data_IF_307025151678
#
_entry.id   IF_307025151678
#
_cell.length_a   1.000
_cell.length_b   1.000
_cell.length_c   1.000
_cell.angle_alpha   90.00
_cell.angle_beta   90.00
_cell.angle_gamma   90.00
#
_symmetry.space_group_name_H-M   'P 1'
#
loop_
_entity.id
_entity.type
_entity.pdbx_description
1 polymer ?
#
# COMPACT_ATOMS: atom_id res chain seq x y z
N UNK A 1 -44.36 -19.36 -48.50
CA UNK A 1 -44.16 -18.10 -48.42
C UNK A 1 -44.33 -17.32 -47.51
N UNK A 2 -43.42 -16.66 -47.00
CA UNK A 2 -42.01 -16.28 -47.13
C UNK A 2 -40.84 -16.40 -46.04
N UNK A 3 -40.27 -16.78 -46.11
CA UNK A 3 -38.86 -16.18 -45.53
C UNK A 3 -38.71 -15.28 -45.02
N UNK A 4 -37.92 -14.33 -43.63
CA UNK A 4 -37.31 -13.46 -43.38
C UNK A 4 -35.99 -14.02 -42.64
N UNK A 5 -35.03 -14.23 -43.52
CA UNK A 5 -33.66 -14.07 -42.98
C UNK A 5 -33.32 -12.50 -42.29
N UNK A 6 -32.78 -12.62 -41.06
CA UNK A 6 -31.92 -11.46 -40.63
C UNK A 6 -30.55 -11.44 -40.68
N UNK A 7 -30.19 -11.15 -41.92
CA UNK A 7 -28.55 -10.74 -42.52
C UNK A 7 -27.83 -9.95 -41.52
N UNK A 8 -27.58 -10.37 -40.43
CA UNK A 8 -26.30 -9.68 -40.20
C UNK A 8 -24.69 -9.52 -40.29
N UNK A 9 -24.20 -9.13 -41.63
CA UNK A 9 -22.78 -8.89 -41.62
C UNK A 9 -21.43 -9.11 -40.99
N UNK A 10 -20.68 -10.07 -41.41
CA UNK A 10 -19.84 -10.83 -40.60
C UNK A 10 -18.65 -9.16 -40.33
N UNK A 11 -18.14 -9.34 -38.67
CA UNK A 11 -17.12 -8.78 -38.46
C UNK A 11 -15.89 -9.25 -38.68
N UNK A 12 -15.16 -8.87 -39.83
CA UNK A 12 -13.89 -9.36 -40.17
C UNK A 12 -13.14 -7.98 -39.36
N UNK A 13 -12.39 -8.33 -38.49
CA UNK A 13 -11.69 -7.56 -37.48
C UNK A 13 -9.96 -8.22 -37.67
N UNK A 14 -9.33 -7.86 -38.97
CA UNK A 14 -7.84 -7.49 -38.62
C UNK A 14 -7.34 -8.61 -37.41
N UNK A 15 -6.41 -9.79 -37.79
CA UNK A 15 -5.62 -10.01 -36.82
C UNK A 15 -4.01 -9.61 -37.41
N UNK A 16 -4.17 -8.61 -37.07
CA UNK A 16 -2.95 -8.05 -36.95
C UNK A 16 -1.49 -8.48 -35.79
N UNK A 17 -0.85 -9.58 -36.63
CA UNK A 17 0.74 -10.13 -36.16
C UNK A 17 1.35 -8.82 -35.66
N UNK A 18 1.39 -8.82 -34.15
CA UNK A 18 2.02 -8.02 -33.39
C UNK A 18 3.34 -8.47 -33.46
N UNK A 19 4.18 -8.01 -34.64
CA UNK A 19 5.51 -8.12 -34.81
C UNK A 19 6.26 -7.78 -33.23
N UNK A 20 6.87 -8.95 -32.67
CA UNK A 20 7.77 -9.04 -31.93
C UNK A 20 9.10 -7.81 -31.94
N UNK A 21 9.13 -7.22 -31.20
CA UNK A 21 10.05 -5.73 -31.96
C UNK A 21 11.32 -6.56 -30.16
N UNK A 22 12.44 -7.61 -30.71
CA UNK A 22 13.63 -7.94 -29.72
C UNK A 22 13.51 -6.47 -29.04
N UNK A 23 13.20 -6.79 -28.01
CA UNK A 23 13.75 -5.93 -26.92
C UNK A 23 15.03 -6.01 -26.94
N UNK A 24 15.90 -5.14 -27.21
CA UNK A 24 16.99 -5.05 -27.02
C UNK A 24 17.15 -4.63 -25.46
N UNK A 25 17.78 -5.78 -24.62
CA UNK A 25 18.50 -4.90 -23.26
C UNK A 25 19.53 -4.47 -23.68
N UNK A 26 19.19 -2.85 -23.07
CA UNK A 26 20.37 -1.85 -23.49
C UNK A 26 21.21 -2.72 -21.74
N UNK A 27 22.32 -2.90 -22.40
CA UNK A 27 23.69 -3.08 -21.87
C UNK A 27 23.24 -2.57 -20.19
N UNK A 28 23.54 -2.84 -19.18
CA UNK A 28 23.80 -2.14 -17.99
C UNK A 28 24.41 -1.22 -18.36
N UNK A 29 24.59 0.16 -18.16
CA UNK A 29 25.95 1.13 -18.34
C UNK A 29 26.54 1.04 -16.91
N UNK A 30 27.09 1.54 -17.23
CA UNK A 30 28.94 1.44 -16.15
C UNK A 30 28.62 1.75 -15.35
N UNK A 31 28.90 1.55 -14.04
CA UNK A 31 28.63 1.83 -12.61
C UNK A 31 29.49 2.98 -12.24
N UNK A 32 30.36 2.65 -12.93
CA UNK A 32 31.56 3.56 -12.83
C UNK A 32 32.40 3.88 -13.97
N UNK A 33 33.15 4.93 -14.35
CA UNK A 33 34.11 5.30 -15.32
C UNK A 33 35.36 4.16 -14.99
N UNK A 34 36.59 4.62 -15.70
CA UNK A 34 37.49 4.36 -15.99
C UNK A 34 38.66 4.43 -14.94
N UNK A 35 38.28 5.49 -13.87
CA UNK A 35 39.09 6.15 -12.68
C UNK A 35 38.33 5.31 -11.77
N UNK A 36 37.12 4.92 -11.77
CA UNK A 36 36.64 4.24 -10.37
C UNK A 36 35.45 5.40 -9.95
N UNK A 37 34.91 6.30 -10.27
CA UNK A 37 34.12 7.38 -10.21
C UNK A 37 32.79 7.26 -10.87
N UNK A 38 31.57 6.85 -10.28
CA UNK A 38 30.18 6.62 -10.62
C UNK A 38 30.07 7.62 -11.54
N UNK A 39 29.87 6.70 -12.93
CA UNK A 39 28.72 7.72 -13.70
C UNK A 39 27.30 8.62 -12.74
N UNK A 40 26.94 9.79 -13.79
CA UNK A 40 25.78 10.45 -13.46
C UNK A 40 24.73 9.53 -14.01
N UNK A 41 24.48 8.56 -14.07
CA UNK A 41 23.43 7.38 -14.51
C UNK A 41 23.15 6.92 -13.43
N UNK A 42 24.03 6.09 -13.08
CA UNK A 42 24.34 5.68 -11.62
C UNK A 42 23.77 6.68 -10.15
N UNK A 43 24.41 7.70 -9.93
CA UNK A 43 24.16 8.69 -9.18
C UNK A 43 22.13 8.63 -9.21
N UNK A 44 21.93 9.21 -10.13
CA UNK A 44 20.13 9.92 -10.69
C UNK A 44 19.60 8.44 -9.99
N UNK A 45 20.23 7.39 -10.80
CA UNK A 45 19.20 5.83 -10.03
C UNK A 45 19.10 5.33 -8.66
N UNK A 46 20.46 6.08 -8.06
CA UNK A 46 20.65 5.60 -6.43
C UNK A 46 19.44 7.21 -5.72
N UNK A 47 19.62 8.24 -6.28
CA UNK A 47 18.53 9.11 -6.01
C UNK A 47 17.40 8.50 -5.86
N UNK A 48 17.02 8.41 -7.34
CA UNK A 48 15.29 7.55 -7.57
C UNK A 48 15.19 6.40 -6.39
N UNK A 49 15.82 5.77 -6.15
CA UNK A 49 16.02 4.56 -5.25
C UNK A 49 15.82 5.03 -3.97
N UNK A 50 16.66 6.21 -3.04
CA UNK A 50 16.33 6.54 -2.02
C UNK A 50 14.70 7.18 -2.26
N UNK A 51 14.43 7.87 -2.80
CA UNK A 51 12.99 8.57 -2.85
C UNK A 51 11.81 7.76 -2.64
N UNK A 52 12.11 6.29 -3.90
CA UNK A 52 11.40 4.77 -3.86
C UNK A 52 10.78 4.17 -2.04
N UNK A 53 12.35 4.52 -1.24
CA UNK A 53 12.59 4.30 -0.48
C UNK A 53 11.68 5.14 0.64
N UNK A 54 11.80 6.33 0.34
CA UNK A 54 11.54 6.73 1.38
C UNK A 54 9.71 6.97 1.47
N UNK A 55 9.30 6.80 0.20
CA UNK A 55 7.71 7.05 -0.12
C UNK A 55 7.13 6.08 0.56
N UNK A 56 7.67 4.66 0.04
CA UNK A 56 7.52 3.17 0.92
C UNK A 56 7.45 3.14 2.45
N UNK A 57 8.59 3.54 2.82
CA UNK A 57 8.21 3.88 4.58
C UNK A 57 7.59 4.93 4.93
N UNK A 58 6.84 6.09 4.31
CA UNK A 58 5.95 6.52 4.80
C UNK A 58 4.55 6.17 4.64
N UNK A 59 4.18 5.79 3.42
CA UNK A 59 3.04 4.73 2.91
C UNK A 59 2.91 3.75 4.37
N UNK A 60 3.81 2.77 4.54
CA UNK A 60 4.08 2.03 5.49
C UNK A 60 3.43 2.47 7.20
N UNK A 61 4.34 3.65 7.66
CA UNK A 61 3.73 4.22 8.50
C UNK A 61 2.12 4.84 8.86
N UNK A 62 1.73 5.54 7.49
CA UNK A 62 0.21 5.57 7.19
C UNK A 62 -0.48 4.37 7.81
N UNK A 63 -0.05 3.30 7.30
CA UNK A 63 -0.83 2.37 7.14
C UNK A 63 -0.91 1.20 8.65
N UNK A 64 0.23 1.64 9.59
CA UNK A 64 0.00 1.13 10.90
C UNK A 64 -0.77 2.22 11.58
N UNK A 65 -0.34 2.97 11.38
CA UNK A 65 -1.83 4.14 12.43
C UNK A 65 -2.56 3.81 12.10
N UNK A 66 -3.40 3.92 10.79
CA UNK A 66 -4.87 3.04 10.53
C UNK A 66 -4.82 1.98 11.47
N UNK A 67 -4.05 1.04 11.03
CA UNK A 67 -4.64 -0.40 11.56
C UNK A 67 -4.26 -0.35 13.72
N UNK A 68 -3.47 1.00 13.99
CA UNK A 68 -3.92 0.82 15.44
C UNK A 68 -5.28 1.57 15.79
N UNK A 69 -5.65 2.72 14.90
CA UNK A 69 -7.20 3.59 15.46
C UNK A 69 -7.97 2.04 15.27
N UNK A 70 -8.06 1.43 13.99
CA UNK A 70 -9.21 0.30 13.86
C UNK A 70 -9.55 -0.80 15.40
N UNK A 71 -8.13 -1.10 15.27
CA UNK A 71 -7.94 -2.07 16.75
C UNK A 71 -8.08 -1.22 18.02
N UNK A 72 -8.62 0.24 17.79
CA UNK A 72 -8.87 1.09 19.38
C UNK A 72 -10.26 0.83 19.30
N UNK A 73 -10.77 0.82 17.76
CA UNK A 73 -12.51 1.15 17.64
C UNK A 73 -13.05 -0.03 17.87
N UNK A 74 -12.47 -1.47 17.40
CA UNK A 74 -13.28 -2.93 17.48
C UNK A 74 -13.30 -2.51 19.40
N UNK A 75 -11.82 -2.75 20.20
CA UNK A 75 -11.54 -2.90 21.29
C UNK A 75 -12.75 -1.82 22.07
N UNK A 76 -13.38 -0.65 21.67
CA UNK A 76 -14.48 -0.26 21.89
C UNK A 76 -15.99 -0.60 21.58
N UNK A 77 -15.78 -1.18 20.57
CA UNK A 77 -17.41 -2.17 19.98
C UNK A 77 -17.24 -3.05 21.06
N UNK A 78 -16.11 -3.81 21.38
CA UNK A 78 -16.18 -5.22 22.01
C UNK A 78 -17.25 -4.74 23.71
N UNK A 79 -16.48 -3.56 23.89
CA UNK A 79 -16.88 -3.55 25.82
C UNK A 79 -18.76 -2.78 25.30
N UNK A 80 -18.63 -1.93 24.69
CA UNK A 80 -20.49 -1.55 24.08
C UNK A 80 -21.10 -2.51 24.00
N UNK A 81 -20.69 -3.91 22.88
CA UNK A 81 -21.81 -4.89 23.05
C UNK A 81 -21.76 -5.44 24.69
N UNK A 82 -20.56 -5.89 25.01
CA UNK A 82 -20.49 -6.28 26.62
C UNK A 82 -21.56 -5.44 27.60
N UNK A 83 -21.31 -4.28 27.26
CA UNK A 83 -22.32 -3.45 28.54
C UNK A 83 -23.74 -3.85 27.52
N UNK A 84 -24.28 -3.78 26.51
CA UNK A 84 -25.37 -3.78 26.27
C UNK A 84 -26.08 -5.38 26.29
N UNK A 85 -25.45 -6.09 26.20
CA UNK A 85 -25.36 -7.65 26.64
C UNK A 85 -25.87 -7.77 28.08
N UNK A 86 -24.84 -7.60 29.07
CA UNK A 86 -25.72 -7.49 30.54
C UNK A 86 -26.74 -6.69 30.20
N UNK A 87 -26.90 -5.63 30.13
CA UNK A 87 -28.32 -4.84 29.86
C UNK A 87 -29.18 -5.88 29.65
N UNK A 88 -29.49 -6.49 28.36
CA UNK A 88 -30.54 -6.84 28.09
C UNK A 88 -30.55 -8.26 29.07
N UNK A 89 -29.63 -9.08 28.90
CA UNK A 89 -29.73 -10.25 30.21
C UNK A 89 -30.52 -9.84 31.51
N UNK A 90 -29.72 -8.35 32.41
CA UNK A 90 -30.70 -8.08 33.43
C UNK A 90 -32.05 -7.70 32.88
N UNK A 91 -32.49 -7.06 32.12
CA UNK A 91 -34.09 -6.62 31.32
C UNK A 91 -34.72 -8.34 31.53
N UNK A 92 -34.15 -9.13 30.41
CA UNK A 92 -35.10 -10.22 30.28
C UNK A 92 -35.25 -11.19 31.56
N UNK A 93 -34.33 -11.21 32.78
CA UNK A 93 -34.48 -11.65 33.90
C UNK A 93 -35.93 -10.94 34.80
N UNK A 94 -35.74 -9.71 34.40
CA UNK A 94 -37.05 -8.81 35.22
C UNK A 94 -38.42 -8.55 34.23
N UNK A 95 -39.00 -9.27 33.20
CA UNK A 95 -39.54 -8.82 32.27
C UNK A 95 -40.94 -8.67 32.62
N UNK A 96 -41.49 -7.15 32.85
CA UNK A 96 -42.56 -6.45 33.54
C UNK A 96 -43.03 -6.09 31.69
N UNK A 97 -43.97 -6.51 31.48
CA UNK A 97 -44.68 -6.60 30.42
C UNK A 97 -45.00 -4.81 29.44
N UNK A 98 -44.79 -3.94 30.36
CA UNK A 98 -44.74 -2.97 30.08
C UNK A 98 -43.76 -1.73 29.75
N UNK A 99 -42.14 -2.64 28.80
CA UNK A 99 -41.28 -1.85 28.05
C UNK A 99 -41.11 -2.31 26.99
N UNK A 100 -41.85 -2.95 26.03
CA UNK A 100 -41.47 -3.84 24.99
C UNK A 100 -40.75 -2.63 23.62
N UNK A 101 -41.58 -1.30 23.91
CA UNK A 101 -40.70 -0.39 22.83
C UNK A 101 -38.98 -0.21 23.18
N UNK A 102 -39.01 0.19 24.34
CA UNK A 102 -37.31 0.50 24.77
C UNK A 102 -36.86 -1.10 24.68
N UNK A 103 -36.99 -2.15 25.00
CA UNK A 103 -36.27 -3.25 25.19
C UNK A 103 -36.08 -3.76 23.72
N UNK A 104 -37.09 -3.51 22.55
CA UNK A 104 -36.95 -3.93 21.29
C UNK A 104 -35.44 -2.58 20.68
N UNK A 105 -35.68 -1.49 20.78
CA UNK A 105 -34.99 -0.75 20.30
C UNK A 105 -33.27 -0.76 20.92
N UNK A 106 -32.99 -1.55 22.31
CA UNK A 106 -31.69 -1.77 23.07
C UNK A 106 -31.07 -2.75 21.95
N UNK A 107 -31.99 -3.99 21.49
CA UNK A 107 -31.90 -4.82 20.88
C UNK A 107 -31.87 -4.75 19.60
N UNK A 108 -32.14 -3.78 18.77
CA UNK A 108 -31.65 -3.30 17.37
C UNK A 108 -30.46 -2.81 17.36
N UNK A 109 -30.60 -2.03 18.66
CA UNK A 109 -28.92 -1.41 18.84
C UNK A 109 -27.61 -2.23 18.76
N UNK A 110 -28.12 -3.26 19.99
CA UNK A 110 -27.26 -4.16 20.07
C UNK A 110 -26.83 -5.03 18.67
N UNK A 111 -27.80 -5.01 18.08
CA UNK A 111 -27.42 -5.52 16.13
C UNK A 111 -26.50 -5.07 15.63
N UNK A 112 -26.90 -3.85 15.45
CA UNK A 112 -26.21 -2.79 14.43
C UNK A 112 -24.78 -2.67 15.06
N UNK A 113 -24.37 -2.99 16.58
CA UNK A 113 -22.95 -2.54 17.07
C UNK A 113 -22.22 -4.20 16.60
N UNK A 114 -22.68 -5.29 16.49
CA UNK A 114 -22.25 -6.59 16.26
C UNK A 114 -22.46 -6.40 14.44
N UNK A 115 -22.94 -5.78 13.85
CA UNK A 115 -22.93 -5.74 12.19
C UNK A 115 -21.46 -4.91 12.31
N UNK A 116 -21.41 -3.58 12.90
CA UNK A 116 -20.60 -2.43 13.15
C UNK A 116 -18.90 -3.23 13.33
N UNK A 117 -18.61 -4.25 14.53
CA UNK A 117 -18.11 -5.04 14.60
C UNK A 117 -17.25 -5.29 13.87
N UNK A 118 -18.36 -6.68 13.23
CA UNK A 118 -17.72 -7.32 11.73
C UNK A 118 -17.28 -6.72 10.41
N UNK A 119 -17.86 -5.63 10.27
CA UNK A 119 -17.27 -4.46 9.75
C UNK A 119 -15.74 -4.32 9.51
N UNK A 120 -15.62 -3.83 10.97
CA UNK A 120 -14.71 -2.70 11.42
C UNK A 120 -13.18 -4.20 11.30
N UNK A 121 -13.77 -5.51 11.81
CA UNK A 121 -12.92 -6.78 11.77
C UNK A 121 -12.29 -6.87 9.98
N UNK A 122 -13.35 -7.05 9.18
CA UNK A 122 -12.90 -7.29 8.07
C UNK A 122 -12.02 -5.88 7.72
N UNK A 123 -11.98 -4.65 7.57
CA UNK A 123 -11.57 -3.62 7.61
C UNK A 123 -10.21 -3.55 7.87
N UNK A 124 -10.19 -4.12 9.23
CA UNK A 124 -9.00 -4.56 9.77
C UNK A 124 -7.82 -5.69 9.11
N UNK A 125 -8.41 -6.80 8.54
CA UNK A 125 -7.73 -7.29 8.44
C UNK A 125 -7.29 -7.08 6.38
N UNK A 126 -7.95 -6.50 5.98
CA UNK A 126 -7.58 -6.00 4.34
C UNK A 126 -6.42 -4.97 4.49
N UNK A 127 -6.61 -4.07 5.76
CA UNK A 127 -5.55 -2.87 5.99
C UNK A 127 -4.10 -3.71 6.89
N UNK A 128 -4.39 -4.90 7.36
CA UNK A 128 -3.17 -5.85 7.92
C UNK A 128 -2.24 -6.22 6.36
N UNK A 129 -3.46 -6.64 5.58
CA UNK A 129 -2.56 -7.35 4.40
C UNK A 129 -2.21 -6.35 3.55
N UNK A 130 -2.46 -4.91 3.36
CA UNK A 130 -1.74 -4.10 3.00
C UNK A 130 -0.40 -3.45 3.60
N UNK A 131 -0.02 -3.66 5.15
CA UNK A 131 0.44 -2.84 5.40
C UNK A 131 1.78 -4.37 5.72
N UNK A 132 1.55 -5.70 5.31
CA UNK A 132 2.64 -7.17 5.10
C UNK A 132 3.05 -6.72 3.84
N UNK A 133 2.38 -6.09 2.78
CA UNK A 133 2.51 -5.79 1.63
C UNK A 133 3.89 -4.74 1.34
N UNK A 134 3.13 -3.77 2.07
CA UNK A 134 4.12 -2.66 1.82
C UNK A 134 5.69 -2.79 2.56
N UNK A 135 5.62 -3.33 3.86
CA UNK A 135 6.57 -3.92 4.43
C UNK A 135 7.85 -4.95 3.50
N UNK A 136 7.07 -5.32 3.12
CA UNK A 136 8.17 -6.27 2.41
C UNK A 136 8.65 -5.77 1.27
N UNK A 137 7.91 -4.44 0.50
CA UNK A 137 8.55 -3.63 -0.45
C UNK A 137 9.68 -2.81 0.48
N UNK A 138 8.95 -1.92 1.45
CA UNK A 138 10.45 -1.46 1.97
C UNK A 138 11.89 -2.31 2.49
N UNK A 139 11.54 -3.51 2.90
CA UNK A 139 12.44 -4.74 2.91
C UNK A 139 13.30 -4.73 1.47
N UNK A 140 12.43 -5.22 0.57
CA UNK A 140 13.41 -5.25 -0.82
C UNK A 140 13.80 -3.68 -1.15
N UNK A 141 13.27 -2.50 -1.08
CA UNK A 141 13.73 -0.95 -1.78
C UNK A 141 15.23 -1.10 -0.63
N UNK A 142 15.31 -1.13 0.59
CA UNK A 142 16.09 -1.31 1.39
C UNK A 142 17.00 -2.05 1.07
N UNK A 143 17.29 -3.37 0.81
CA UNK A 143 18.44 -3.99 0.64
C UNK A 143 18.51 -3.88 -0.50
N UNK A 144 17.79 -3.15 -1.97
CA UNK A 144 18.12 -2.70 -3.42
C UNK A 144 19.13 -1.41 -3.07
N UNK A 145 18.59 -0.37 -2.07
CA UNK A 145 19.49 0.56 -1.73
C UNK A 145 21.07 -0.04 -1.60
N UNK A 146 20.68 -0.58 -0.08
CA UNK A 146 22.09 -0.58 0.52
C UNK A 146 23.19 -1.58 -0.79
N UNK A 147 22.61 -2.51 -1.04
CA UNK A 147 23.50 -3.37 -2.25
C UNK A 147 24.10 -2.20 -3.41
N UNK A 148 23.33 -1.45 -4.29
CA UNK A 148 23.70 -0.75 -4.92
C UNK A 148 24.32 0.76 -4.82
N UNK A 149 24.14 1.41 -3.49
CA UNK A 149 23.91 2.80 -3.79
C UNK A 149 24.84 3.34 -2.08
N UNK A 150 25.09 2.31 -1.21
CA UNK A 150 26.03 2.48 0.41
C UNK A 150 27.56 1.49 -0.02
N UNK A 151 27.62 1.45 -1.18
CA UNK A 151 29.64 1.04 -0.99
C UNK A 151 30.12 2.25 -1.09
N UNK A 152 31.33 2.42 -0.70
CA UNK A 152 32.23 3.84 -0.79
C UNK A 152 32.13 4.44 -2.12
N UNK A 153 31.41 5.30 -2.46
CA UNK A 153 31.60 5.76 -3.69
C UNK A 153 32.19 6.67 -4.09
N UNK A 154 33.45 7.01 -4.74
CA UNK A 154 33.83 8.24 -5.22
C UNK A 154 33.07 8.82 -6.51
N UNK A 155 32.77 9.98 -6.32
CA UNK A 155 32.40 10.97 -7.06
C UNK A 155 33.52 12.18 -7.52
N UNK A 156 33.52 12.74 -8.55
CA UNK A 156 33.68 13.89 -8.93
C UNK A 156 32.83 15.55 -8.35
N UNK A 157 33.67 16.18 -8.12
CA UNK A 157 33.46 17.12 -7.68
C UNK A 157 31.84 17.84 -8.55
N UNK A 158 32.56 18.46 -9.89
CA UNK A 158 31.44 18.65 -10.57
C UNK A 158 30.02 17.85 -10.41
N UNK A 159 30.43 16.73 -10.77
CA UNK A 159 28.91 15.83 -10.84
C UNK A 159 28.53 15.65 -9.37
N UNK A 160 28.99 15.59 -8.33
CA UNK A 160 28.37 16.25 -7.47
C UNK A 160 27.24 17.26 -7.17
N UNK A 161 27.95 18.45 -7.55
CA UNK A 161 27.28 19.81 -7.74
C UNK A 161 26.03 19.48 -8.67
N UNK A 162 26.09 19.20 -9.73
CA UNK A 162 25.08 19.05 -10.14
C UNK A 162 24.36 17.58 -9.97
N UNK A 163 23.91 17.20 -9.33
CA UNK A 163 23.40 16.19 -8.47
C UNK A 163 22.65 16.75 -7.30
N UNK A 164 23.52 17.09 -6.62
CA UNK A 164 23.33 17.69 -5.14
C UNK A 164 22.99 18.73 -4.69
N UNK A 165 23.36 19.73 -5.44
CA UNK A 165 23.12 21.23 -5.27
C UNK A 165 21.58 21.59 -5.35
N UNK A 166 20.96 21.02 -6.10
CA UNK A 166 19.60 21.43 -6.71
C UNK A 166 18.52 20.89 -5.56
N UNK A 167 19.03 19.83 -4.64
CA UNK A 167 17.74 18.72 -4.08
C UNK A 167 18.99 18.75 -2.57
N UNK A 168 18.09 19.37 -1.87
CA UNK A 168 18.78 18.62 -0.25
C UNK A 168 18.37 17.06 -0.42
N UNK A 169 19.88 15.90 -1.06
CA UNK A 169 19.21 14.75 -0.42
C UNK A 169 20.11 14.13 0.61
N UNK A 170 20.06 13.29 1.74
CA UNK A 170 21.00 13.15 2.87
C UNK A 170 21.53 12.24 1.90
N UNK A 171 21.31 11.49 0.64
CA UNK A 171 22.24 10.44 0.19
C UNK A 171 23.30 10.79 -0.20
N UNK A 172 23.33 12.52 -1.01
CA UNK A 172 24.32 12.71 -1.03
C UNK A 172 25.98 13.08 -0.11
N UNK A 173 25.30 12.84 1.13
CA UNK A 173 26.43 12.96 2.56
C UNK A 173 27.26 11.56 2.90
N UNK A 174 26.83 10.39 1.78
CA UNK A 174 27.64 9.14 1.91
C UNK A 174 29.10 9.15 0.99
N UNK A 175 28.76 10.42 -0.10
CA UNK A 175 30.07 10.39 -1.10
C UNK A 175 31.35 11.17 -0.61
N UNK A 176 32.62 10.22 -1.67
CA UNK A 176 33.81 10.56 -1.57
C UNK A 176 34.11 10.98 -2.86
N UNK A 177 35.09 12.10 -2.19
CA UNK A 177 36.24 13.32 -3.66
C UNK A 177 37.13 12.17 -3.82
#
# INVERSE_FOLDING_TARGET
>A
MMTKLLLIHPFLWFLTLTVSAPTTFANPSSTSDDYGFITRQYALSCIQLNKDLNLASKQMLETEEVKAHITGKISYLEKEIQKRRQLIEKLDQNSTRENNGNYNNLVTQFEDLLLERQHNITFYDKENQMHIVQHASVVRLEKRFSSQCLSEIKITEELHKSVCESKKNRWCEFFTF
#
